data_IF_652369726640
#
_entry.id   IF_652369726640
#
_cell.length_a   1.000
_cell.length_b   1.000
_cell.length_c   1.000
_cell.angle_alpha   90.00
_cell.angle_beta   90.00
_cell.angle_gamma   90.00
#
_symmetry.space_group_name_H-M   'P 1'
#
loop_
_entity.id
_entity.type
_entity.pdbx_description
1 polymer ?
#
# COMPACT_ATOMS: atom_id res chain seq x y z
N UNK A 1 0.76 25.44 43.90
CA UNK A 1 0.05 24.67 42.73
C UNK A 1 0.52 23.32 42.88
N UNK A 2 -0.21 22.28 43.17
CA UNK A 2 0.52 20.88 42.84
C UNK A 2 0.94 20.29 42.01
N UNK A 3 2.28 19.93 40.98
CA UNK A 3 2.11 19.63 39.67
C UNK A 3 1.72 18.42 40.07
N UNK A 4 0.82 17.95 39.43
CA UNK A 4 0.34 16.37 39.18
C UNK A 4 1.58 15.47 38.52
N UNK A 5 1.94 14.77 39.16
CA UNK A 5 2.94 13.71 38.65
C UNK A 5 2.18 12.90 37.29
N UNK A 6 2.33 13.44 36.12
CA UNK A 6 1.43 12.05 35.47
C UNK A 6 2.48 11.12 34.86
N UNK A 7 2.20 9.96 35.96
CA UNK A 7 3.09 8.53 35.19
C UNK A 7 2.16 8.53 34.13
N UNK A 8 3.51 8.35 33.18
CA UNK A 8 2.96 7.88 31.44
C UNK A 8 2.96 6.63 31.33
N UNK A 9 2.09 5.67 31.35
CA UNK A 9 2.13 4.18 31.18
C UNK A 9 2.42 3.72 29.75
N UNK A 10 3.50 3.37 28.71
CA UNK A 10 3.63 3.44 27.41
C UNK A 10 3.66 1.91 27.46
N UNK A 11 2.36 1.63 27.24
CA UNK A 11 1.94 0.23 26.05
C UNK A 11 3.04 -0.16 25.07
N UNK A 12 3.58 -1.20 25.17
CA UNK A 12 4.91 -1.22 24.07
C UNK A 12 4.18 -2.45 23.76
N UNK A 13 4.09 -2.65 22.22
CA UNK A 13 2.63 -3.22 21.53
C UNK A 13 3.65 -3.67 20.20
N UNK A 14 3.96 -5.06 19.67
CA UNK A 14 5.08 -5.56 18.45
C UNK A 14 4.13 -4.68 17.53
N UNK A 15 5.23 -4.62 16.52
CA UNK A 15 5.43 -3.76 15.19
C UNK A 15 4.25 -3.81 14.36
N UNK A 16 3.65 -3.59 13.61
CA UNK A 16 2.82 -3.89 12.71
C UNK A 16 3.21 -3.69 11.42
N UNK A 17 3.84 -3.05 11.41
CA UNK A 17 4.31 -2.98 10.05
C UNK A 17 4.98 -4.53 9.15
N UNK A 18 5.02 -5.65 9.50
CA UNK A 18 5.47 -6.65 9.35
C UNK A 18 3.76 -6.80 8.58
N UNK A 19 2.43 -7.05 9.38
CA UNK A 19 1.44 -7.16 8.57
C UNK A 19 1.04 -6.72 7.86
N UNK A 20 1.24 -5.60 7.68
CA UNK A 20 1.02 -4.00 6.78
C UNK A 20 1.84 -4.43 5.25
N UNK A 21 3.09 -4.42 5.41
CA UNK A 21 3.57 -4.92 4.25
C UNK A 21 3.99 -6.63 3.87
N UNK A 22 3.13 -7.50 4.18
CA UNK A 22 3.19 -8.80 4.23
C UNK A 22 1.38 -8.63 3.32
N UNK A 23 0.57 -7.42 3.87
CA UNK A 23 -0.89 -7.29 3.03
C UNK A 23 -0.78 -6.51 1.65
N UNK A 24 0.82 -5.85 1.83
CA UNK A 24 0.78 -5.34 0.62
C UNK A 24 1.35 -5.82 -0.34
N UNK A 25 2.01 -6.60 0.08
CA UNK A 25 2.86 -7.95 -0.76
C UNK A 25 2.49 -8.81 -1.71
N UNK A 26 0.92 -9.49 -0.75
CA UNK A 26 0.58 -10.22 -1.38
C UNK A 26 -0.16 -9.76 -2.34
N UNK A 27 -1.33 -8.70 -1.90
CA UNK A 27 -2.25 -8.62 -3.10
C UNK A 27 -1.28 -8.13 -4.11
N UNK A 28 -0.75 -7.36 -4.32
CA UNK A 28 0.36 -6.47 -5.29
C UNK A 28 1.20 -7.57 -6.39
N UNK A 29 1.20 -8.73 -5.47
CA UNK A 29 2.05 -9.76 -6.72
C UNK A 29 0.33 -10.22 -7.40
N UNK A 30 -0.45 -10.54 -6.80
CA UNK A 30 -1.39 -11.34 -7.55
C UNK A 30 -2.29 -10.56 -8.44
N UNK A 31 -2.35 -9.20 -8.14
CA UNK A 31 -2.96 -7.97 -9.27
C UNK A 31 -1.74 -7.71 -10.05
N UNK A 32 -0.61 -7.89 -9.65
CA UNK A 32 0.46 -7.44 -11.23
C UNK A 32 0.60 -8.56 -11.99
N UNK A 33 -0.03 -10.25 -11.47
CA UNK A 33 0.32 -11.25 -12.49
C UNK A 33 -1.19 -11.06 -13.39
N UNK A 34 -2.23 -10.56 -12.96
CA UNK A 34 -3.27 -10.54 -14.08
C UNK A 34 -2.78 -9.13 -14.92
N UNK A 35 -2.31 -7.75 -14.67
CA UNK A 35 -1.98 -6.86 -15.31
C UNK A 35 -0.63 -7.23 -16.32
N UNK A 36 0.22 -8.25 -15.83
CA UNK A 36 1.40 -8.78 -16.61
C UNK A 36 0.76 -10.25 -17.93
N UNK A 37 -0.35 -10.32 -17.94
CA UNK A 37 -1.07 -11.17 -18.33
C UNK A 37 -0.40 -12.59 -18.08
N UNK A 38 -0.10 -13.10 -17.10
CA UNK A 38 0.12 -14.11 -16.59
C UNK A 38 -1.01 -15.19 -16.08
N UNK A 39 -2.13 -14.23 -15.67
CA UNK A 39 -2.96 -14.73 -15.60
C UNK A 39 -4.71 -14.10 -15.90
N UNK A 40 -5.56 -14.61 -15.62
CA UNK A 40 -7.04 -13.78 -16.54
C UNK A 40 -8.04 -13.96 -15.34
N UNK A 41 -8.86 -13.16 -15.57
CA UNK A 41 -10.15 -12.58 -14.35
C UNK A 41 -9.51 -12.12 -13.29
N UNK A 42 -10.78 -11.45 -12.04
CA UNK A 42 -10.16 -10.68 -11.13
C UNK A 42 -10.83 -11.51 -9.96
N UNK A 43 -11.73 -12.39 -10.47
CA UNK A 43 -12.60 -12.97 -9.09
C UNK A 43 -11.40 -13.55 -7.92
N UNK A 44 -10.26 -14.20 -8.04
CA UNK A 44 -9.38 -15.04 -7.28
C UNK A 44 -8.68 -14.10 -6.84
N UNK A 45 -8.38 -12.51 -7.24
CA UNK A 45 -7.75 -11.26 -6.72
C UNK A 45 -8.55 -11.44 -5.34
N UNK A 46 -9.78 -11.13 -5.58
CA UNK A 46 -10.37 -10.22 -4.44
C UNK A 46 -10.28 -10.79 -3.52
N UNK A 47 -10.24 -12.20 -2.76
CA UNK A 47 -9.63 -12.33 -1.28
C UNK A 47 -8.82 -11.88 -0.89
N UNK A 48 -7.71 -11.87 -1.73
CA UNK A 48 -6.28 -10.76 -1.17
C UNK A 48 -6.36 -9.78 -0.77
N UNK A 49 -7.30 -8.74 -1.97
CA UNK A 49 -7.65 -7.29 -1.98
C UNK A 49 -8.43 -6.90 -0.83
N UNK A 50 -9.89 -7.82 -0.16
CA UNK A 50 -10.10 -7.81 1.12
C UNK A 50 -9.56 -7.81 2.42
N UNK A 51 -8.73 -9.14 2.67
CA UNK A 51 -8.31 -9.41 3.19
C UNK A 51 -6.77 -8.77 3.76
N UNK A 52 -6.20 -9.08 2.90
CA UNK A 52 -4.73 -8.31 3.19
C UNK A 52 -4.37 -7.40 2.87
N UNK A 53 -4.92 -7.14 1.32
CA UNK A 53 -4.70 -5.44 0.43
C UNK A 53 -5.46 -4.40 1.62
N UNK A 54 -6.60 -4.69 2.52
CA UNK A 54 -7.45 -3.85 2.78
C UNK A 54 -6.90 -3.98 4.55
N UNK A 55 -8.14 -5.35 4.80
CA UNK A 55 -7.99 -5.26 6.55
C UNK A 55 -6.72 -5.32 7.15
N UNK A 56 -6.06 -6.34 6.90
CA UNK A 56 -4.04 -6.14 7.50
C UNK A 56 -3.38 -4.91 7.45
N UNK A 57 -4.06 -4.24 6.70
CA UNK A 57 -3.32 -2.94 5.98
C UNK A 57 -4.02 -1.86 7.28
N UNK A 58 -5.72 -1.91 7.28
CA UNK A 58 -6.27 -1.14 8.10
C UNK A 58 -5.93 -1.40 9.68
N UNK A 59 -5.96 -2.92 10.00
CA UNK A 59 -5.40 -3.42 11.47
C UNK A 59 -4.17 -2.78 11.48
N UNK A 60 -3.11 -2.64 10.53
CA UNK A 60 -1.54 -1.85 11.28
C UNK A 60 -1.46 -0.63 11.28
N UNK A 61 -2.42 0.05 10.11
CA UNK A 61 -2.96 1.46 10.51
C UNK A 61 -3.18 2.26 12.22
N UNK A 62 -4.26 1.17 12.43
CA UNK A 62 -5.14 1.58 13.74
C UNK A 62 -4.01 0.96 15.21
N UNK A 63 -3.31 0.20 14.65
CA UNK A 63 -2.01 -0.10 15.79
C UNK A 63 -0.92 1.05 15.57
N UNK A 64 -0.73 1.48 14.08
CA UNK A 64 0.33 2.68 14.15
C UNK A 64 0.10 3.89 14.84
N UNK A 65 -1.50 3.78 14.36
CA UNK A 65 -2.80 5.57 15.56
C UNK A 65 -1.84 5.24 16.95
N UNK A 66 -1.95 4.03 17.85
CA UNK A 66 -2.20 3.64 18.86
C UNK A 66 -0.19 3.63 19.15
N UNK A 67 0.71 4.07 18.32
CA UNK A 67 2.24 3.97 18.74
C UNK A 67 2.42 5.79 18.41
N UNK A 68 1.73 6.05 18.07
CA UNK A 68 1.86 7.75 17.49
C UNK A 68 2.85 7.67 16.89
N UNK A 69 2.67 6.51 15.42
CA UNK A 69 3.33 6.52 14.23
C UNK A 69 2.60 6.89 12.82
N UNK A 70 2.15 8.43 12.76
CA UNK A 70 1.42 9.34 12.02
C UNK A 70 2.31 8.39 10.39
N UNK A 71 3.54 8.76 10.08
CA UNK A 71 3.74 7.70 8.83
C UNK A 71 3.13 6.52 8.66
N UNK A 72 3.36 5.47 9.13
CA UNK A 72 3.17 4.25 9.44
C UNK A 72 1.31 4.22 9.15
N UNK A 73 0.50 4.60 10.27
CA UNK A 73 -0.48 4.41 10.50
C UNK A 73 -1.46 5.39 8.97
N UNK A 74 -1.16 6.41 8.84
CA UNK A 74 -1.88 7.27 7.12
C UNK A 74 -1.33 6.35 5.92
N UNK A 75 0.18 5.79 5.58
CA UNK A 75 -0.25 4.61 4.63
C UNK A 75 -0.61 3.61 5.11
N UNK A 76 -0.33 2.89 5.60
CA UNK A 76 -1.53 1.70 5.44
C UNK A 76 -2.74 1.83 5.95
N UNK A 77 -3.25 2.70 6.29
CA UNK A 77 -4.85 3.11 5.96
C UNK A 77 -5.04 3.77 4.82
N UNK A 78 -4.31 4.88 4.17
CA UNK A 78 -4.86 5.07 2.97
C UNK A 78 -4.59 3.88 2.41
N UNK A 79 -3.72 2.75 2.07
CA UNK A 79 -3.83 1.68 1.05
C UNK A 79 -4.60 0.74 1.62
N UNK A 80 -4.93 0.66 2.78
CA UNK A 80 -5.86 -0.53 2.81
C UNK A 80 -8.01 0.16 1.94
N UNK A 81 -8.25 1.07 2.18
CA UNK A 81 -9.24 2.17 1.35
C UNK A 81 -9.25 1.83 0.27
N UNK A 82 -7.60 2.41 -0.23
CA UNK A 82 -7.20 1.84 -1.84
C UNK A 82 -7.60 0.25 -2.65
N UNK A 83 -7.18 -0.90 -1.31
CA UNK A 83 -8.26 -2.12 -1.68
C UNK A 83 -9.41 -2.15 -1.82
N UNK A 84 -9.38 -1.75 -0.69
CA UNK A 84 -11.23 -1.48 -0.25
C UNK A 84 -12.32 -1.47 -2.14
N UNK A 85 -11.45 -0.02 -2.02
CA UNK A 85 -12.44 0.75 -2.92
C UNK A 85 -12.03 -0.21 -4.33
N UNK A 86 -11.06 -0.74 -4.76
CA UNK A 86 -10.61 -1.51 -5.94
C UNK A 86 -11.52 -2.64 -5.84
N UNK A 87 -11.48 -3.75 -4.62
CA UNK A 87 -12.54 -4.42 -4.74
C UNK A 87 -13.69 -4.22 -4.86
N UNK A 88 -14.34 -3.64 -4.33
CA UNK A 88 -15.71 -2.87 -4.48
C UNK A 88 -16.35 -2.83 -5.82
N UNK A 89 -15.16 -1.85 -6.88
CA UNK A 89 -15.42 -1.86 -8.07
C UNK A 89 -15.12 -3.12 -8.60
N UNK A 90 -14.63 -4.21 -8.87
CA UNK A 90 -14.79 -5.09 -8.95
C UNK A 90 -15.86 -6.07 -9.05
N UNK A 91 -15.87 -6.15 -7.61
CA UNK A 91 -17.26 -6.30 -6.83
C UNK A 91 -18.88 -6.06 -8.16
N UNK A 92 -18.42 -4.67 -8.12
CA UNK A 92 -19.51 -3.90 -9.08
C UNK A 92 -19.67 -4.42 -10.50
N UNK A 93 -18.27 -4.61 -11.03
CA UNK A 93 -17.70 -5.09 -12.39
C UNK A 93 -18.71 -6.63 -12.93
N UNK A 94 -18.36 -7.20 -11.35
CA UNK A 94 -19.00 -8.60 -12.08
C UNK A 94 -20.08 -9.04 -11.50
N UNK A 95 -21.28 -7.69 -11.56
CA UNK A 95 -22.63 -7.72 -11.54
C UNK A 95 -23.03 -8.07 -10.18
N UNK A 96 -21.97 -8.16 -9.05
CA UNK A 96 -22.66 -8.48 -7.42
C UNK A 96 -23.64 -7.26 -7.06
N UNK A 97 -23.36 -6.22 -7.19
CA UNK A 97 -24.43 -5.46 -6.87
C UNK A 97 -25.84 -4.81 -8.04
N UNK A 98 -25.68 -5.75 -8.92
CA UNK A 98 -27.12 -5.72 -9.99
C UNK A 98 -26.34 -4.89 -11.50
N UNK A 99 -27.17 -5.36 -12.66
CA UNK A 99 -26.40 -4.71 -13.75
C UNK A 99 -26.63 -3.30 -13.84
N UNK A 100 -27.21 -2.88 -13.30
CA UNK A 100 -27.69 -0.97 -13.20
C UNK A 100 -26.90 -0.93 -12.86
N UNK A 101 -25.87 -0.83 -11.69
CA UNK A 101 -24.87 -0.54 -11.15
C UNK A 101 -23.40 -1.06 -11.96
N UNK A 102 -23.42 -2.02 -12.19
CA UNK A 102 -22.55 -2.36 -13.70
C UNK A 102 -22.24 -1.14 -15.11
N UNK A 103 -23.07 -1.28 -15.19
CA UNK A 103 -23.55 -0.49 -16.67
C UNK A 103 -23.45 1.04 -16.34
N UNK A 104 -23.20 1.66 -15.41
CA UNK A 104 -23.90 3.17 -14.48
C UNK A 104 -21.95 2.99 -14.45
N UNK A 105 -21.07 3.10 -14.05
CA UNK A 105 -19.72 2.96 -14.20
C UNK A 105 -18.96 3.86 -14.80
N UNK A 106 -18.57 5.25 -15.02
CA UNK A 106 -17.23 5.74 -15.52
C UNK A 106 -15.91 5.38 -15.33
N UNK A 107 -15.75 4.81 -15.59
CA UNK A 107 -14.15 3.84 -15.89
C UNK A 107 -13.16 5.31 -15.67
N UNK A 108 -13.41 6.38 -15.75
CA UNK A 108 -12.70 7.92 -15.66
C UNK A 108 -12.93 8.23 -14.30
N UNK A 109 -14.13 8.00 -13.43
CA UNK A 109 -14.14 8.63 -11.26
C UNK A 109 -12.91 7.15 -11.24
N UNK A 110 -12.02 5.84 -11.92
CA UNK A 110 -11.66 5.44 -11.18
C UNK A 110 -9.82 5.90 -11.45
N UNK A 111 -10.06 6.69 -12.73
CA UNK A 111 -8.94 7.40 -13.02
C UNK A 111 -8.32 8.47 -11.86
N UNK A 112 -9.89 9.37 -11.78
CA UNK A 112 -9.47 10.05 -10.61
C UNK A 112 -8.97 9.90 -9.24
N UNK A 113 -9.54 8.62 -9.11
CA UNK A 113 -8.86 8.30 -7.51
C UNK A 113 -7.69 7.62 -7.87
N UNK A 114 -6.95 7.27 -8.72
CA UNK A 114 -5.62 6.87 -9.04
C UNK A 114 -5.26 8.22 -9.19
N UNK A 115 -5.51 9.16 -9.62
CA UNK A 115 -4.62 10.61 -9.63
C UNK A 115 -4.73 11.37 -8.14
N UNK A 116 -5.70 11.18 -7.19
CA UNK A 116 -6.06 11.55 -6.14
C UNK A 116 -4.82 10.34 -5.26
N UNK A 117 -4.58 9.50 -5.53
CA UNK A 117 -3.64 8.74 -4.65
C UNK A 117 -2.44 8.54 -5.21
N UNK A 118 -1.78 9.14 -6.89
CA UNK A 118 -0.89 9.63 -7.31
C UNK A 118 -0.37 10.56 -6.23
N UNK A 119 -1.48 11.66 -5.77
CA UNK A 119 -0.88 12.97 -5.00
C UNK A 119 -0.57 12.36 -3.74
N UNK A 120 -1.62 11.40 -2.79
CA UNK A 120 -1.01 10.71 -2.07
C UNK A 120 0.13 10.29 -1.87
N UNK A 121 0.68 9.47 -2.60
CA UNK A 121 1.77 8.92 -2.52
C UNK A 121 2.99 9.80 -2.90
N UNK A 122 3.11 10.66 -3.70
CA UNK A 122 3.99 11.53 -3.93
C UNK A 122 4.36 12.33 -2.62
N UNK A 123 3.83 12.98 -1.66
CA UNK A 123 3.95 13.47 -0.48
C UNK A 123 4.34 12.19 0.41
N UNK A 124 4.10 11.43 0.80
CA UNK A 124 4.51 10.18 1.38
C UNK A 124 6.08 9.32 1.29
N UNK A 125 6.34 9.47 -0.50
CA UNK A 125 7.64 9.11 -0.87
C UNK A 125 8.76 10.16 -0.05
N UNK A 126 8.45 11.56 -0.30
CA UNK A 126 8.84 12.29 0.75
C UNK A 126 9.04 12.23 1.63
N UNK A 127 7.94 11.55 2.67
CA UNK A 127 8.05 10.93 4.81
C UNK A 127 9.08 10.22 4.01
N UNK A 128 9.00 9.22 3.36
CA UNK A 128 9.78 7.81 3.32
C UNK A 128 11.24 7.91 3.40
N UNK A 129 11.51 9.37 2.52
CA UNK A 129 13.19 9.24 3.02
C UNK A 129 13.94 9.31 4.25
N UNK A 130 13.00 9.36 5.34
CA UNK A 130 13.55 9.49 6.40
C UNK A 130 13.15 8.14 7.48
N UNK A 131 12.89 7.21 6.76
CA UNK A 131 12.02 5.89 7.00
C UNK A 131 13.46 4.96 7.24
N UNK A 132 13.42 3.95 6.02
CA UNK A 132 14.28 3.35 5.84
C UNK A 132 14.73 2.94 3.90
N UNK A 133 15.27 3.10 3.14
CA UNK A 133 15.55 2.41 1.92
C UNK A 133 14.61 1.78 1.13
N UNK A 134 14.35 0.18 1.89
CA UNK A 134 13.10 -0.70 1.25
C UNK A 134 11.94 0.37 1.04
N UNK A 135 11.46 1.06 2.74
CA UNK A 135 10.06 1.69 2.39
C UNK A 135 10.34 2.82 1.75
N UNK A 136 11.16 3.67 1.02
CA UNK A 136 11.48 4.41 0.07
C UNK A 136 11.25 4.08 -1.20
N UNK A 137 12.05 2.85 -1.49
CA UNK A 137 11.48 1.98 -3.00
C UNK A 137 10.49 1.74 -3.29
N UNK A 138 9.52 1.12 -2.15
CA UNK A 138 8.33 0.89 -1.94
C UNK A 138 7.24 2.05 -2.72
N UNK A 139 7.66 3.20 -2.38
CA UNK A 139 6.54 4.35 -2.41
C UNK A 139 6.87 4.66 -3.36
N UNK A 140 8.14 4.84 -4.07
CA UNK A 140 8.56 5.05 -5.72
C UNK A 140 8.22 4.41 -6.55
N UNK A 141 8.17 3.02 -5.98
CA UNK A 141 7.37 2.24 -6.98
C UNK A 141 6.04 2.38 -7.11
N UNK A 142 5.36 2.59 -5.77
CA UNK A 142 3.59 3.06 -5.66
C UNK A 142 3.59 4.33 -6.32
N UNK A 143 4.40 5.17 -6.72
CA UNK A 143 4.48 6.76 -7.69
C UNK A 143 4.27 6.30 -9.00
N UNK A 144 5.36 5.31 -9.35
CA UNK A 144 4.98 5.02 -10.88
C UNK A 144 4.09 4.25 -11.56
N UNK A 145 3.42 3.63 -10.31
CA UNK A 145 1.71 2.37 -9.83
C UNK A 145 0.66 3.62 -10.65
N UNK A 146 0.74 4.02 -9.54
CA UNK A 146 -0.46 5.58 -9.82
C UNK A 146 -0.07 6.31 -10.84
N UNK A 147 0.71 6.74 -11.31
CA UNK A 147 1.29 7.38 -12.37
C UNK A 147 0.61 6.44 -13.98
N UNK A 148 1.26 4.98 -13.94
CA UNK A 148 0.53 4.21 -15.20
C UNK A 148 -1.05 4.18 -15.01
N UNK A 149 -0.90 3.80 -13.76
CA UNK A 149 -2.89 3.89 -13.72
C UNK A 149 -3.65 4.98 -14.02
N UNK A 150 -3.13 6.15 -13.58
CA UNK A 150 -3.53 7.54 -14.25
C UNK A 150 -3.61 7.70 -15.16
N UNK A 151 -2.78 7.35 -16.04
CA UNK A 151 -2.31 8.07 -17.45
C UNK A 151 -2.89 6.86 -18.17
N UNK A 152 -3.24 5.39 -18.22
CA UNK A 152 -3.73 4.21 -18.79
C UNK A 152 -5.11 4.79 -18.79
N UNK A 153 -5.74 4.96 -17.73
CA UNK A 153 -7.42 4.73 -17.92
C UNK A 153 -7.41 6.13 -18.38
N UNK A 154 -6.89 6.89 -18.19
CA UNK A 154 -7.27 8.27 -19.43
C UNK A 154 -6.76 8.09 -20.20
N UNK A 155 -6.52 7.49 -21.20
CA UNK A 155 -6.32 6.64 -22.58
C UNK A 155 -5.28 7.58 -23.25
N UNK A 156 -4.29 7.96 -22.15
CA UNK A 156 -2.72 8.20 -22.32
C UNK A 156 -1.59 7.45 -22.96
N UNK A 157 -0.99 7.24 -23.77
CA UNK A 157 -0.17 6.34 -24.25
C UNK A 157 -0.58 4.58 -23.37
N UNK A 158 -2.09 4.18 -23.25
CA UNK A 158 -2.78 3.36 -23.03
C UNK A 158 -1.64 1.97 -22.38
N UNK A 159 -0.84 1.72 -24.04
CA UNK A 159 0.05 0.31 -23.24
C UNK A 159 1.12 0.37 -22.70
N UNK A 160 1.88 1.64 -23.19
CA UNK A 160 2.87 1.95 -22.17
C UNK A 160 2.93 2.27 -21.17
N UNK A 161 1.59 2.87 -20.39
CA UNK A 161 1.44 3.07 -18.77
C UNK A 161 0.58 1.99 -18.26
N UNK A 162 0.19 1.52 -19.08
CA UNK A 162 -0.45 0.14 -18.44
C UNK A 162 0.33 -0.67 -17.91
N UNK A 163 1.84 -1.38 -18.74
CA UNK A 163 2.54 -1.52 -18.67
C UNK A 163 4.00 -1.20 -17.54
N UNK A 164 3.85 0.29 -17.30
CA UNK A 164 4.54 0.70 -16.29
C UNK A 164 3.99 -0.24 -15.23
N UNK A 165 2.80 0.55 -14.66
CA UNK A 165 1.40 -0.27 -13.90
C UNK A 165 2.11 -1.54 -13.48
N UNK A 166 2.05 -1.95 -14.39
CA UNK A 166 2.08 -3.93 -14.30
C UNK A 166 3.60 -4.09 -13.52
N UNK A 167 4.47 -3.46 -14.14
CA UNK A 167 5.89 -3.88 -13.63
C UNK A 167 6.18 -3.01 -12.24
N UNK A 168 6.04 -1.95 -11.95
CA UNK A 168 5.85 -1.25 -11.03
C UNK A 168 5.30 -2.06 -9.51
N UNK A 169 3.85 -2.62 -10.04
CA UNK A 169 2.91 -3.39 -9.01
C UNK A 169 3.81 -4.35 -8.10
N UNK A 170 4.23 -5.33 -9.34
CA UNK A 170 5.10 -6.74 -9.57
C UNK A 170 6.36 -6.11 -8.89
N UNK A 171 7.06 -5.31 -8.75
CA UNK A 171 8.17 -4.44 -8.13
C UNK A 171 7.94 -4.46 -6.78
N UNK A 172 6.36 -4.07 -6.45
CA UNK A 172 6.37 -3.21 -4.57
C UNK A 172 5.77 -4.77 -4.05
N UNK A 173 5.62 -5.80 -4.64
CA UNK A 173 4.78 -7.08 -4.39
C UNK A 173 6.71 -7.85 -4.12
N UNK A 174 7.52 -7.58 -4.48
CA UNK A 174 9.07 -8.31 -4.25
C UNK A 174 9.45 -7.12 -3.19
N UNK A 175 9.64 -6.05 -3.12
CA UNK A 175 10.52 -5.13 -2.21
C UNK A 175 9.74 -5.56 -1.08
N UNK A 176 8.16 -5.49 -1.09
CA UNK A 176 7.24 -5.77 0.51
C UNK A 176 7.74 -7.04 0.92
N UNK A 177 7.59 -7.96 -0.15
CA UNK A 177 8.22 -9.11 0.91
C UNK A 177 9.21 -9.13 1.70
N UNK A 178 10.31 -8.05 1.05
CA UNK A 178 11.72 -8.09 1.60
C UNK A 178 11.29 -7.68 3.19
N UNK A 179 10.56 -6.54 2.73
CA UNK A 179 10.57 -5.51 4.11
C UNK A 179 9.47 -5.79 5.21
N UNK A 180 8.53 -6.95 4.68
CA UNK A 180 7.98 -7.81 5.93
C UNK A 180 8.46 -8.62 6.35
N UNK A 181 9.51 -9.57 5.82
CA UNK A 181 10.46 -10.48 5.83
C UNK A 181 11.61 -9.74 6.81
N UNK A 182 11.67 -9.06 6.57
CA UNK A 182 12.95 -8.07 7.64
C UNK A 182 12.65 -7.71 8.92
N UNK A 183 10.96 -6.89 8.90
CA UNK A 183 10.46 -6.58 10.15
C UNK A 183 10.41 -8.02 11.13
N UNK A 184 9.99 -9.09 10.39
CA UNK A 184 10.16 -10.38 11.50
C UNK A 184 11.06 -10.45 11.45
N UNK A 185 12.38 -11.13 10.89
CA UNK A 185 13.56 -11.72 11.03
C UNK A 185 14.17 -10.89 12.34
N UNK A 186 14.72 -9.15 11.86
CA UNK A 186 15.28 -8.44 12.05
C UNK A 186 14.62 -8.49 14.18
N UNK A 187 13.35 -7.94 13.72
CA UNK A 187 12.88 -8.16 15.35
C UNK A 187 13.15 -9.84 16.11
N UNK A 188 13.11 -10.60 15.58
CA UNK A 188 12.37 -11.97 16.42
C UNK A 188 13.97 -12.43 16.38
N UNK A 189 15.29 -12.05 15.76
CA UNK A 189 16.82 -12.70 16.01
C UNK A 189 17.40 -11.49 17.07
N UNK A 190 16.95 -10.19 16.92
CA UNK A 190 17.65 -9.45 17.61
C UNK A 190 18.48 -8.63 17.08
N UNK A 191 18.74 -8.71 15.81
CA UNK A 191 19.71 -8.23 14.72
C UNK A 191 19.39 -7.96 13.83
N UNK A 192 20.28 -7.24 12.96
CA UNK A 192 20.14 -7.19 11.62
C UNK A 192 20.19 -8.11 10.86
N UNK A 193 18.95 -8.84 10.58
CA UNK A 193 19.41 -10.25 9.71
C UNK A 193 19.11 -9.83 8.05
N UNK A 194 18.33 -8.59 8.08
CA UNK A 194 18.21 -8.83 6.77
C UNK A 194 18.20 -7.01 6.84
N UNK A 195 19.48 -6.46 6.26
CA UNK A 195 19.29 -4.85 6.35
C UNK A 195 18.53 -3.78 5.36
N UNK A 196 17.40 -3.10 5.85
CA UNK A 196 16.42 -2.37 4.91
C UNK A 196 17.35 -1.04 4.60
N UNK A 197 18.32 -0.92 5.00
CA UNK A 197 19.16 0.35 4.53
C UNK A 197 18.55 1.51 5.37
N UNK A 198 19.65 2.68 5.92
CA UNK A 198 19.62 3.79 6.87
C UNK A 198 18.29 4.92 6.01
N UNK A 199 18.01 5.90 6.77
CA UNK A 199 17.33 6.71 6.19
C UNK A 199 18.59 8.02 5.51
N UNK A 200 18.17 8.56 4.71
CA UNK A 200 18.66 9.25 3.46
C UNK A 200 19.28 10.52 4.46
N UNK A 201 18.54 11.06 5.40
CA UNK A 201 19.16 11.59 6.78
C UNK A 201 19.01 13.06 6.33
N UNK A 202 18.54 13.71 5.06
CA UNK A 202 18.74 14.97 4.11
C UNK A 202 17.86 16.04 4.64
N UNK A 203 17.05 15.80 5.55
CA UNK A 203 15.24 16.58 5.81
C UNK A 203 15.31 16.71 7.04
N UNK A 204 15.86 15.81 8.00
CA UNK A 204 15.98 15.94 9.84
C UNK A 204 17.09 16.99 9.86
N UNK A 205 16.85 18.10 10.10
CA UNK A 205 17.80 18.99 11.49
C UNK A 205 17.55 18.84 12.61
#
# INVERSE_FOLDING_TARGET
>A
MTEKNGTTVKHVTADPSALGLLGLAMVTLVASSLKLGWTEGVSLVLPWAIFLGAFAQLFASILDFKKDNIFGATAFGGYAFFWFGVAMTWLISLGVFGEKAAQQGDIKQLGFAFLGYLIFTLYMTIGALETNKVLFIIFVLIDFLFLGLTLSTFEIAPSFFHQLAAWSEFGIAMVSFYGSAAVVLNTHFGRTFLPTGQPFGILKK
#
